data_IF_941201567328
#
_entry.id   IF_941201567328
#
_cell.length_a   1.000
_cell.length_b   1.000
_cell.length_c   1.000
_cell.angle_alpha   90.00
_cell.angle_beta   90.00
_cell.angle_gamma   90.00
#
_symmetry.space_group_name_H-M   'P 1'
#
loop_
_entity.id
_entity.type
_entity.pdbx_description
1 polymer ?
#
# COMPACT_ATOMS: atom_id res chain seq x y z
N UNK A 1 -26.63 -4.53 4.72
CA UNK A 1 -24.78 -4.26 3.99
C UNK A 1 -24.96 -4.57 2.74
N UNK A 2 -24.59 -4.40 1.70
CA UNK A 2 -23.93 -5.36 0.66
C UNK A 2 -22.93 -5.32 0.75
N UNK A 3 -22.33 -6.64 0.34
CA UNK A 3 -20.97 -7.44 0.26
C UNK A 3 -20.48 -6.95 -0.86
N UNK A 4 -18.89 -6.92 -0.32
CA UNK A 4 -18.26 -6.90 -1.77
C UNK A 4 -16.56 -7.87 -1.54
N UNK A 5 -16.45 -8.03 -2.67
CA UNK A 5 -15.01 -9.03 -2.41
C UNK A 5 -14.06 -8.05 -3.39
N UNK A 6 -12.82 -7.93 -2.88
CA UNK A 6 -11.55 -7.48 -3.76
C UNK A 6 -11.04 -8.55 -4.09
N UNK A 7 -10.24 -8.35 -4.91
CA UNK A 7 -9.26 -9.54 -5.31
C UNK A 7 -7.88 -8.70 -5.91
N UNK A 8 -7.05 -9.07 -5.13
CA UNK A 8 -5.70 -8.65 -4.70
C UNK A 8 -5.52 -7.57 -3.52
N UNK A 9 -4.36 -7.82 -2.50
CA UNK A 9 -4.68 -7.17 -1.60
C UNK A 9 -3.13 -5.87 -1.86
N UNK A 10 -2.80 -5.78 -3.34
CA UNK A 10 -1.90 -4.61 -3.36
C UNK A 10 -2.42 -3.14 -3.39
N UNK A 11 -1.74 -2.02 -3.30
CA UNK A 11 -1.73 -1.00 -3.17
C UNK A 11 -3.12 -0.32 -3.13
N UNK A 12 -3.39 -0.88 -4.65
CA UNK A 12 -4.85 -0.15 -5.40
C UNK A 12 -6.02 -0.59 -4.13
N UNK A 13 -6.38 -2.33 -4.03
CA UNK A 13 -6.66 -2.95 -3.95
C UNK A 13 -7.46 -2.94 -1.72
N UNK A 14 -5.75 -2.31 -1.34
CA UNK A 14 -6.00 -1.97 0.07
C UNK A 14 -6.39 -0.55 0.15
N UNK A 15 -6.00 0.20 -0.37
CA UNK A 15 -6.52 1.83 -1.08
C UNK A 15 -8.23 1.93 -1.28
N UNK A 16 -9.05 0.77 -1.82
CA UNK A 16 -10.16 1.13 -1.84
C UNK A 16 -11.18 -0.14 -1.11
N UNK A 17 -10.21 -0.88 -0.59
CA UNK A 17 -10.63 -1.57 1.24
C UNK A 17 -11.13 -0.38 1.48
N UNK A 18 -9.99 0.75 1.99
CA UNK A 18 -10.27 1.34 3.09
C UNK A 18 -11.22 2.75 3.08
N UNK A 19 -11.82 3.04 1.75
CA UNK A 19 -12.47 4.15 1.14
C UNK A 19 -13.77 3.17 1.55
N UNK A 20 -14.30 1.75 1.18
CA UNK A 20 -15.40 1.52 1.23
C UNK A 20 -15.89 0.63 2.93
N UNK A 21 -15.02 0.15 3.48
CA UNK A 21 -15.40 -0.42 4.49
C UNK A 21 -16.02 -0.13 5.76
N UNK A 22 -16.57 1.53 5.58
CA UNK A 22 -17.70 2.38 6.52
C UNK A 22 -19.13 1.82 6.43
N UNK A 23 -19.47 1.98 4.86
CA UNK A 23 -20.45 1.78 4.19
C UNK A 23 -20.71 0.15 3.59
N UNK A 24 -19.43 -0.55 3.39
CA UNK A 24 -19.76 -2.00 2.82
C UNK A 24 -19.17 -3.48 3.64
N UNK A 25 -19.70 -4.44 3.85
CA UNK A 25 -19.01 -6.08 4.15
C UNK A 25 -17.98 -6.25 3.31
N UNK A 26 -16.58 -5.49 3.46
CA UNK A 26 -15.37 -5.82 2.06
C UNK A 26 -14.65 -7.12 3.13
N UNK A 27 -14.39 -7.74 1.64
CA UNK A 27 -13.55 -9.05 2.17
C UNK A 27 -12.35 -8.91 0.97
N UNK A 28 -11.20 -9.02 1.26
CA UNK A 28 -10.04 -8.44 0.41
C UNK A 28 -9.62 -10.39 -0.14
N UNK A 29 -9.09 -11.02 -0.78
CA UNK A 29 -8.34 -11.91 -1.20
C UNK A 29 -7.45 -11.63 -1.98
N UNK A 30 -6.23 -12.26 -1.24
CA UNK A 30 -4.98 -12.08 -1.97
C UNK A 30 -4.44 -13.76 -2.17
N UNK A 31 -3.94 -14.03 -3.44
CA UNK A 31 -2.99 -15.57 -3.54
C UNK A 31 -1.76 -15.58 -2.77
N UNK A 32 -1.26 -14.60 -2.59
CA UNK A 32 -0.08 -14.34 -2.23
C UNK A 32 0.09 -14.86 -0.49
N UNK A 33 1.04 -15.12 0.16
CA UNK A 33 1.08 -15.42 1.72
C UNK A 33 1.04 -14.01 2.44
N UNK A 34 1.38 -12.82 1.90
CA UNK A 34 1.46 -11.58 2.63
C UNK A 34 1.12 -10.70 1.56
N UNK A 35 0.84 -9.18 1.94
CA UNK A 35 -0.18 -8.00 1.09
C UNK A 35 0.78 -7.42 0.26
N UNK A 36 0.70 -6.72 -0.13
CA UNK A 36 1.09 -5.03 -0.67
C UNK A 36 1.73 -5.65 -2.20
N UNK A 37 1.55 -6.77 -2.72
CA UNK A 37 1.65 -7.17 -4.47
C UNK A 37 3.17 -6.92 -4.38
N UNK A 38 3.31 -5.79 -5.42
CA UNK A 38 4.41 -5.56 -5.93
C UNK A 38 5.02 -4.22 -5.41
N UNK A 39 4.34 -3.85 -4.36
CA UNK A 39 4.92 -2.98 -3.07
C UNK A 39 5.07 -3.78 -1.73
N UNK A 40 4.89 -5.19 -1.88
CA UNK A 40 5.54 -5.95 -0.87
C UNK A 40 7.03 -6.12 -0.51
N UNK A 41 7.70 -5.71 0.56
CA UNK A 41 8.98 -6.43 1.26
C UNK A 41 9.36 -8.12 1.14
N UNK A 42 10.53 -8.12 0.81
CA UNK A 42 10.97 -9.76 0.95
C UNK A 42 12.07 -9.63 2.12
N UNK A 43 11.56 -10.93 2.60
CA UNK A 43 12.23 -11.76 3.73
C UNK A 43 12.88 -12.57 3.62
N UNK A 44 14.56 -12.71 4.13
CA UNK A 44 15.55 -13.97 3.72
C UNK A 44 16.11 -13.88 5.33
N UNK A 45 16.88 -14.96 5.43
CA UNK A 45 16.93 -14.88 7.29
C UNK A 45 18.37 -14.21 6.95
N UNK A 46 18.86 -13.59 6.17
CA UNK A 46 20.19 -12.45 5.97
C UNK A 46 19.59 -11.27 5.63
N UNK A 47 18.37 -11.21 4.70
CA UNK A 47 18.33 -9.78 4.04
C UNK A 47 16.25 -9.35 3.72
N UNK A 48 16.60 -8.03 3.94
CA UNK A 48 14.87 -7.49 3.52
C UNK A 48 14.93 -6.66 2.70
N UNK A 49 14.34 -6.94 1.79
CA UNK A 49 14.41 -5.93 0.40
C UNK A 49 13.22 -5.64 -0.59
N UNK A 50 12.61 -4.37 -1.18
CA UNK A 50 11.68 -4.32 -1.74
C UNK A 50 12.19 -4.65 -3.17
N UNK A 51 11.70 -5.99 -3.44
CA UNK A 51 12.16 -6.67 -5.43
C UNK A 51 11.42 -5.98 -5.99
N UNK A 52 10.24 -5.22 -5.91
CA UNK A 52 9.33 -4.66 -6.69
C UNK A 52 9.21 -2.99 -6.76
N UNK A 53 8.34 -2.83 -5.91
CA UNK A 53 8.35 -1.04 -5.92
C UNK A 53 9.48 -1.00 -4.91
N UNK A 54 10.91 -0.43 -4.61
CA UNK A 54 11.40 -0.02 -4.00
C UNK A 54 11.05 2.41 -3.25
N UNK A 55 11.31 2.63 -4.68
CA UNK A 55 10.48 3.94 -4.09
C UNK A 55 9.18 4.10 -5.39
N UNK A 56 8.83 5.61 -5.32
CA UNK A 56 7.92 6.27 -6.48
C UNK A 56 8.21 7.61 -6.13
N UNK A 57 7.43 8.71 -7.26
CA UNK A 57 7.82 9.58 -7.61
C UNK A 57 5.73 9.89 -7.15
N UNK A 58 5.85 11.10 -6.97
CA UNK A 58 4.09 11.50 -6.61
C UNK A 58 4.38 13.15 -7.57
N UNK A 59 4.02 13.11 -8.45
CA UNK A 59 3.05 14.51 -9.32
C UNK A 59 2.14 14.99 -8.72
N UNK A 60 1.10 13.91 -8.83
CA UNK A 60 -0.61 14.68 -8.97
C UNK A 60 -0.49 15.03 -7.23
N UNK A 61 -1.67 16.22 -7.37
CA UNK A 61 -1.96 16.82 -6.04
C UNK A 61 -2.58 15.72 -4.75
N UNK A 62 -3.61 15.21 -5.66
CA UNK A 62 -4.62 14.50 -4.90
C UNK A 62 -3.24 13.30 -4.10
N UNK A 63 -2.67 12.77 -5.11
CA UNK A 63 -1.75 11.89 -4.36
C UNK A 63 -1.13 12.22 -3.23
N UNK A 64 -0.50 13.32 -3.41
CA UNK A 64 0.19 14.10 -2.72
C UNK A 64 -0.23 14.30 -1.10
N UNK A 65 -1.69 14.73 -1.36
CA UNK A 65 -2.39 15.14 -0.53
C UNK A 65 -2.61 13.76 0.96
N UNK A 66 -2.71 12.61 -0.18
CA UNK A 66 -2.98 11.75 0.63
C UNK A 66 -1.82 11.05 1.17
N UNK A 67 -0.52 11.19 0.59
CA UNK A 67 0.64 10.61 0.97
C UNK A 67 1.27 11.55 1.94
N UNK A 68 0.82 12.52 2.65
CA UNK A 68 1.17 13.68 3.45
C UNK A 68 0.65 12.91 5.09
N UNK A 69 -0.83 12.23 4.62
CA UNK A 69 -1.37 11.49 5.84
C UNK A 69 -0.77 10.56 6.05
N UNK A 70 0.49 9.44 5.18
CA UNK A 70 1.15 8.30 5.74
C UNK A 70 2.26 9.10 6.65
N UNK A 71 3.01 10.39 5.50
CA UNK A 71 4.37 10.15 6.26
C UNK A 71 4.23 11.13 7.59
N UNK A 72 3.28 11.44 7.86
CA UNK A 72 2.24 12.01 9.24
C UNK A 72 2.59 10.99 10.32
N UNK A 73 1.83 10.02 9.83
CA UNK A 73 1.64 8.48 10.55
C UNK A 73 3.03 7.62 10.81
N UNK A 74 4.41 8.22 9.95
CA UNK A 74 5.28 7.50 9.99
C UNK A 74 5.18 6.04 9.00
N UNK A 75 4.13 5.92 8.33
CA UNK A 75 4.29 4.94 7.63
C UNK A 75 4.96 5.14 6.27
N UNK A 76 5.61 5.95 5.70
CA UNK A 76 6.27 6.39 4.47
C UNK A 76 7.14 7.35 5.04
N UNK A 77 8.06 7.64 3.90
CA UNK A 77 9.17 8.81 4.46
C UNK A 77 9.95 9.16 3.09
N UNK A 78 9.71 10.66 3.04
CA UNK A 78 10.76 10.93 1.40
C UNK A 78 11.58 10.68 1.73
N UNK A 79 12.23 9.88 0.55
CA UNK A 79 13.68 9.36 0.35
C UNK A 79 14.40 10.82 0.18
N UNK A 80 15.28 10.57 0.95
CA UNK A 80 16.28 11.67 0.93
C UNK A 80 17.35 11.29 0.48
N UNK A 81 18.27 11.91 -0.82
CA UNK A 81 19.69 11.87 -1.27
C UNK A 81 20.11 12.85 -0.35
N UNK A 82 21.36 12.17 0.65
CA UNK A 82 22.34 13.49 0.82
C UNK A 82 23.34 13.48 -0.46
N UNK A 83 23.32 14.98 -1.29
CA UNK A 83 24.13 14.95 -1.77
C UNK A 83 25.17 15.67 -1.32
#
# INVERSE_FOLDING_TARGET
>A
MKKIAIIGAGFTGAYLASRLKDSYQVTVFEKARGVGGRMSTRYTDEYEFDHGVPFFHASNATFKDFLKSLVTAQVISPYWRED
#
